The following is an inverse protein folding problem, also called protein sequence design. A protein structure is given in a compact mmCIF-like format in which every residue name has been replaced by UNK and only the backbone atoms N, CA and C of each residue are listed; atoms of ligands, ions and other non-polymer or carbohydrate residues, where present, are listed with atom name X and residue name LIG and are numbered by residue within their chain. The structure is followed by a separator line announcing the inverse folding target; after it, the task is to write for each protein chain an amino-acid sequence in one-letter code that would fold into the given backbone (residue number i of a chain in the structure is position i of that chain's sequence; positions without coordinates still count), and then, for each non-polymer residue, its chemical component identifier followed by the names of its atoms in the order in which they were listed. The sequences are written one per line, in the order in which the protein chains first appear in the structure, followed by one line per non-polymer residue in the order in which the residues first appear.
data_IF_634686492371
#
_entry.id   IF_634686492371
#
_cell.length_a   1.000
_cell.length_b   1.000
_cell.length_c   1.000
_cell.angle_alpha   90.00
_cell.angle_beta   90.00
_cell.angle_gamma   90.00
#
_symmetry.space_group_name_H-M   'P 1'
#
loop_
_entity.id
_entity.type
_entity.pdbx_description
1 polymer ?
#
# COMPACT_ATOMS: atom_id res chain seq x y z
N UNK A 1 -11.14 -17.92 23.48
CA UNK A 1 -13.06 -18.14 24.12
C UNK A 1 -13.33 -17.13 22.68
N UNK A 2 -13.94 -17.75 21.93
CA UNK A 2 -15.01 -16.69 20.70
C UNK A 2 -15.54 -15.49 21.48
N UNK A 3 -14.94 -14.81 21.10
CA UNK A 3 -15.62 -13.07 21.11
C UNK A 3 -16.37 -12.93 19.81
N UNK A 4 -16.89 -13.05 19.33
CA UNK A 4 -18.35 -13.03 18.43
C UNK A 4 -19.10 -11.93 19.18
N UNK A 5 -18.19 -11.07 18.99
CA UNK A 5 -19.19 -9.68 18.59
C UNK A 5 -19.00 -8.72 17.49
N UNK A 6 -19.21 -9.43 16.28
CA UNK A 6 -19.13 -8.28 15.19
C UNK A 6 -20.54 -7.23 15.75
N UNK A 7 -20.09 -6.60 16.30
CA UNK A 7 -20.70 -5.22 16.55
C UNK A 7 -20.91 -4.45 14.86
N UNK A 8 -22.21 -4.74 14.25
CA UNK A 8 -22.05 -4.25 12.89
C UNK A 8 -21.70 -2.92 12.79
N UNK A 9 -20.67 -2.29 12.18
CA UNK A 9 -20.26 -0.98 11.92
C UNK A 9 -18.98 -0.94 13.06
N UNK A 10 -18.82 -1.98 13.64
CA UNK A 10 -16.54 -1.50 14.21
C UNK A 10 -16.43 -2.06 13.51
N UNK A 11 -15.31 -1.23 13.24
CA UNK A 11 -13.98 -1.32 12.55
C UNK A 11 -12.62 -0.73 13.10
N UNK A 12 -11.82 -1.85 13.86
CA UNK A 12 -10.77 -1.77 14.51
C UNK A 12 -9.46 -2.53 13.84
N UNK A 13 -8.46 -2.10 13.51
CA UNK A 13 -7.40 -2.55 13.26
C UNK A 13 -6.18 -1.93 13.19
N UNK A 14 -5.05 -2.89 13.88
CA UNK A 14 -3.69 -2.48 13.95
C UNK A 14 -3.10 -2.39 12.30
N UNK A 15 -2.09 -1.45 12.18
CA UNK A 15 -1.88 -0.91 11.00
C UNK A 15 -0.50 -1.13 11.24
N UNK A 16 0.39 -0.68 12.00
CA UNK A 16 2.19 -0.17 12.56
C UNK A 16 2.30 -0.10 13.62
N UNK A 17 3.18 -1.19 13.97
CA UNK A 17 3.87 -1.25 15.22
C UNK A 17 5.09 -0.91 14.97
N UNK A 18 5.59 0.19 15.59
CA UNK A 18 7.51 0.96 15.18
C UNK A 18 8.45 0.68 16.42
N UNK A 19 9.14 0.25 16.23
CA UNK A 19 10.70 1.31 17.26
C UNK A 19 11.40 1.48 16.49
N UNK A 20 11.82 2.92 17.52
CA UNK A 20 12.69 3.70 16.96
C UNK A 20 12.64 5.06 17.38
N UNK A 21 11.80 5.69 17.92
CA UNK A 21 11.97 6.91 18.35
C UNK A 21 12.49 6.74 20.13
N UNK A 22 13.28 7.38 20.36
CA UNK A 22 13.62 7.48 21.67
C UNK A 22 13.34 6.12 23.00
N UNK A 23 13.35 5.24 22.42
CA UNK A 23 13.62 3.81 23.64
C UNK A 23 12.03 3.18 23.26
N UNK A 24 11.13 4.01 22.66
CA UNK A 24 9.74 3.77 23.02
C UNK A 24 9.23 2.76 21.67
N UNK A 25 7.92 2.36 21.83
CA UNK A 25 6.72 2.13 20.58
C UNK A 25 5.87 2.59 20.26
N UNK A 26 5.49 3.10 19.24
CA UNK A 26 4.84 3.81 18.77
C UNK A 26 3.38 2.85 17.70
N UNK A 27 2.47 2.58 17.81
CA UNK A 27 1.49 2.20 17.27
C UNK A 27 0.33 2.76 16.99
N UNK A 28 -0.17 2.38 15.67
CA UNK A 28 -1.18 2.89 14.80
C UNK A 28 -1.88 2.36 14.13
N UNK A 29 -3.43 2.21 14.50
CA UNK A 29 -4.54 1.89 13.95
C UNK A 29 -5.40 3.19 13.59
N UNK A 30 -6.13 2.28 12.56
CA UNK A 30 -7.29 2.65 12.10
C UNK A 30 -8.57 2.13 12.95
N UNK A 31 -9.04 3.34 13.35
CA UNK A 31 -10.97 2.42 13.82
C UNK A 31 -11.87 3.84 13.02
N UNK A 32 -12.74 3.19 12.54
CA UNK A 32 -14.01 3.80 11.92
C UNK A 32 -13.76 4.95 10.85
N UNK A 33 -12.33 4.80 10.71
CA UNK A 33 -11.97 5.85 9.15
C UNK A 33 -11.25 6.79 9.98
N UNK A 34 -10.90 6.73 11.22
CA UNK A 34 -9.58 7.54 11.84
C UNK A 34 -8.54 6.85 12.00
N UNK A 35 -7.61 7.87 12.24
CA UNK A 35 -6.18 7.14 12.71
C UNK A 35 -5.62 7.44 14.52
N UNK A 36 -5.30 6.55 14.85
CA UNK A 36 -5.20 6.53 16.15
C UNK A 36 -3.71 6.21 16.63
N UNK A 37 -2.82 7.25 16.73
CA UNK A 37 -1.76 7.01 17.51
C UNK A 37 -1.51 6.57 18.95
N UNK A 38 -0.49 5.51 19.42
CA UNK A 38 -0.59 5.41 20.58
C UNK A 38 0.99 5.33 21.01
N UNK A 39 1.83 5.78 21.32
CA UNK A 39 2.99 6.19 22.32
C UNK A 39 3.06 5.08 23.43
N UNK A 40 4.00 4.18 23.24
CA UNK A 40 4.94 3.73 24.54
C UNK A 40 5.73 4.17 24.85
N UNK A 41 6.23 5.64 25.71
CA UNK A 41 7.19 6.34 25.82
C UNK A 41 8.02 5.89 27.11
N UNK A 42 9.48 5.26 27.20
CA UNK A 42 9.68 5.21 28.42
C UNK A 42 9.92 6.27 29.46
N UNK A 43 9.44 6.49 30.78
CA UNK A 43 9.31 6.87 31.95
C UNK A 43 11.03 7.15 32.63
N UNK A 44 11.33 7.67 33.35
CA UNK A 44 12.83 7.70 33.70
C UNK A 44 12.61 6.21 34.61
N UNK A 45 11.76 5.22 35.04
CA UNK A 45 11.66 4.00 35.52
C UNK A 45 10.69 3.50 35.04
N UNK A 46 11.10 2.45 34.72
CA UNK A 46 9.92 1.41 34.05
C UNK A 46 9.65 0.11 34.20
N UNK A 47 10.59 0.30 35.94
CA UNK A 47 10.28 -0.98 36.91
C UNK A 47 8.84 -0.41 37.49
N UNK A 48 8.54 -1.74 37.26
CA UNK A 48 6.51 -2.06 37.69
C UNK A 48 5.49 -1.04 36.85
N UNK A 49 5.68 -0.87 35.55
CA UNK A 49 4.59 -0.57 34.91
C UNK A 49 4.53 -1.82 33.77
N UNK A 50 3.06 -1.73 33.20
CA UNK A 50 3.01 -2.63 32.10
C UNK A 50 3.84 -2.37 30.44
N UNK A 51 3.99 -1.30 30.44
CA UNK A 51 4.72 -1.12 29.08
C UNK A 51 6.27 -1.20 29.23
N UNK A 52 6.63 -1.10 30.39
CA UNK A 52 8.16 -1.38 29.99
C UNK A 52 8.68 -2.70 30.00
N UNK A 53 8.01 -3.65 30.44
CA UNK A 53 8.34 -5.21 29.72
C UNK A 53 8.35 -5.07 28.15
N UNK A 54 7.23 -4.80 28.08
CA UNK A 54 6.45 -4.91 26.27
C UNK A 54 7.55 -3.61 25.50
N UNK A 55 7.60 -2.58 25.65
CA UNK A 55 8.84 -2.35 24.77
C UNK A 55 10.29 -2.82 24.78
N UNK A 56 10.68 -2.97 25.64
CA UNK A 56 11.79 -3.97 26.00
C UNK A 56 11.72 -5.33 25.03
N UNK A 57 11.09 -5.87 25.04
CA UNK A 57 10.73 -7.30 24.62
C UNK A 57 10.61 -6.96 23.40
N UNK A 58 9.95 -6.36 22.25
CA UNK A 58 9.74 -5.84 21.43
C UNK A 58 10.80 -5.64 20.42
N UNK A 59 11.25 -4.29 21.45
CA UNK A 59 13.10 -3.59 21.05
C UNK A 59 14.15 -5.11 20.74
N UNK A 60 14.12 -5.70 21.84
CA UNK A 60 14.97 -7.14 21.57
C UNK A 60 14.71 -8.31 20.45
N UNK A 61 13.21 -8.14 20.40
CA UNK A 61 12.99 -9.38 19.30
C UNK A 61 13.00 -8.66 17.96
N UNK A 62 13.09 -7.50 17.66
CA UNK A 62 13.03 -6.70 16.64
C UNK A 62 14.63 -6.67 16.07
N UNK A 63 15.59 -6.42 17.19
CA UNK A 63 17.03 -7.07 17.10
C UNK A 63 17.79 -8.54 16.83
N UNK A 64 16.71 -9.28 17.15
CA UNK A 64 17.62 -10.49 17.09
C UNK A 64 16.36 -11.18 16.09
N UNK A 65 15.71 -9.94 15.44
CA UNK A 65 15.15 -10.91 14.02
C UNK A 65 14.06 -12.17 14.05
N UNK A 66 13.50 -12.18 15.44
CA UNK A 66 12.50 -13.01 16.22
C UNK A 66 10.98 -12.87 15.09
N UNK A 67 10.68 -13.42 14.52
CA UNK A 67 9.30 -13.08 13.78
C UNK A 67 8.16 -13.34 14.61
N UNK A 68 8.25 -14.55 15.25
CA UNK A 68 7.36 -15.06 15.74
C UNK A 68 6.77 -14.30 17.62
N UNK A 69 8.39 -13.87 18.16
CA UNK A 69 8.66 -12.76 18.95
C UNK A 69 8.02 -11.18 19.11
N UNK A 70 7.86 -11.12 17.79
CA UNK A 70 7.73 -10.00 17.07
C UNK A 70 6.06 -10.22 16.85
N UNK A 71 5.56 -11.16 16.44
CA UNK A 71 4.29 -10.83 16.65
C UNK A 71 3.10 -11.55 17.47
N UNK A 72 4.03 -11.95 18.41
CA UNK A 72 3.53 -12.14 20.00
C UNK A 72 3.76 -10.84 20.73
N UNK A 73 4.62 -9.88 20.71
CA UNK A 73 4.13 -8.76 21.89
C UNK A 73 3.66 -7.63 20.61
N UNK A 74 3.51 -7.91 19.46
CA UNK A 74 2.42 -6.87 18.60
C UNK A 74 1.19 -7.47 19.07
N UNK A 75 0.50 -8.75 19.15
CA UNK A 75 -0.70 -8.48 19.50
C UNK A 75 -0.83 -8.77 21.12
N UNK A 76 -0.10 -8.87 22.18
CA UNK A 76 0.07 -7.92 23.43
C UNK A 76 -0.53 -6.65 23.44
N UNK A 77 0.26 -6.00 22.85
CA UNK A 77 0.55 -4.83 22.70
C UNK A 77 -1.03 -3.93 22.01
N UNK A 78 -1.51 -4.32 21.24
CA UNK A 78 -3.24 -4.53 20.33
C UNK A 78 -3.64 -4.60 21.33
N UNK A 79 -4.24 -5.80 22.09
CA UNK A 79 -5.07 -6.05 22.85
C UNK A 79 -4.82 -5.10 23.99
N UNK A 80 -4.05 -4.71 24.39
CA UNK A 80 -3.99 -3.66 25.84
C UNK A 80 -4.24 -2.65 25.29
N UNK A 81 -4.32 -2.00 24.53
CA UNK A 81 -4.54 -0.72 23.92
C UNK A 81 -6.05 -1.14 23.20
N UNK A 82 -6.46 -2.38 23.40
CA UNK A 82 -7.91 -2.18 22.83
C UNK A 82 -8.84 -1.96 24.09
N UNK A 83 -7.94 -3.10 24.64
CA UNK A 83 -8.70 -3.05 26.45
C UNK A 83 -8.49 -1.48 27.14
N UNK A 84 -7.53 -1.05 27.04
CA UNK A 84 -8.08 0.44 27.59
C UNK A 84 -8.53 1.35 26.72
N UNK A 85 -8.93 0.80 25.81
CA UNK A 85 -9.10 2.31 24.43
C UNK A 85 -10.38 2.05 24.11
N UNK A 86 -10.99 0.97 23.97
CA UNK A 86 -12.50 0.69 22.97
C UNK A 86 -13.56 1.93 23.55
N UNK A 87 -13.75 1.92 24.46
CA UNK A 87 -14.75 3.19 25.18
C UNK A 87 -14.05 4.25 25.14
N UNK A 88 -13.37 4.64 24.64
CA UNK A 88 -12.33 6.11 23.85
C UNK A 88 -12.74 5.96 22.84
N UNK A 89 -12.49 4.81 21.84
CA UNK A 89 -12.68 4.74 20.39
C UNK A 89 -13.80 5.00 20.22
N UNK A 90 -15.11 4.27 20.59
CA UNK A 90 -16.43 4.46 20.54
C UNK A 90 -16.57 5.74 20.37
N UNK A 91 -16.13 6.49 21.66
CA UNK A 91 -17.00 7.52 21.27
C UNK A 91 -16.02 8.92 20.66
N UNK A 92 -14.45 8.55 20.53
CA UNK A 92 -14.13 9.59 19.00
C UNK A 92 -13.91 9.27 17.58
N UNK A 93 -14.34 7.80 17.83
CA UNK A 93 -14.08 7.26 16.38
C UNK A 93 -15.75 6.31 16.48
N UNK A 94 -17.35 7.31 16.21
CA UNK A 94 -17.90 6.10 15.91
C UNK A 94 -18.36 5.43 14.81
N UNK A 95 -18.76 4.15 14.75
CA UNK A 95 -19.04 3.46 13.82
C UNK A 95 -19.58 4.31 12.44
N UNK A 96 -18.95 4.56 11.35
CA UNK A 96 -19.42 4.73 10.14
C UNK A 96 -20.77 4.20 9.98
N UNK A 97 -21.62 5.13 9.39
CA UNK A 97 -23.04 4.76 8.68
C UNK A 97 -22.57 3.77 7.52
N UNK A 98 -23.49 2.44 7.32
CA UNK A 98 -23.85 1.31 6.60
C UNK A 98 -23.83 2.23 5.25
N UNK A 99 -23.08 1.93 4.55
CA UNK A 99 -23.04 2.15 2.73
C UNK A 99 -22.49 3.78 2.85
N UNK A 100 -21.39 4.50 3.37
CA UNK A 100 -20.90 5.65 3.55
C UNK A 100 -19.99 5.62 2.45
N UNK A 101 -20.08 5.66 0.84
CA UNK A 101 -19.14 6.37 0.17
C UNK A 101 -17.81 5.99 0.49
N UNK A 102 -16.67 5.42 -0.10
CA UNK A 102 -15.61 6.23 0.22
C UNK A 102 -15.05 7.96 0.05
N UNK A 103 -14.43 8.18 0.66
CA UNK A 103 -14.63 9.69 0.67
C UNK A 103 -13.66 10.32 -0.05
N UNK A 104 -12.76 11.47 -0.04
CA UNK A 104 -12.02 12.01 -1.16
C UNK A 104 -10.71 11.07 -0.97
N UNK A 105 -9.50 11.23 -1.58
CA UNK A 105 -8.54 10.43 -1.65
C UNK A 105 -7.88 11.14 -0.80
N UNK A 106 -7.67 12.78 -0.26
CA UNK A 106 -7.14 13.23 0.74
C UNK A 106 -7.47 12.97 1.95
N UNK A 107 -9.16 12.62 2.45
CA UNK A 107 -9.59 12.33 3.70
C UNK A 107 -8.84 10.31 3.97
N UNK A 108 -8.36 9.69 3.09
CA UNK A 108 -8.01 8.82 3.03
C UNK A 108 -6.73 8.33 3.51
N UNK A 109 -5.26 9.19 3.06
CA UNK A 109 -4.53 9.56 2.67
C UNK A 109 -3.85 9.77 4.48
N UNK A 110 -4.77 11.01 4.43
CA UNK A 110 -4.74 12.13 5.71
C UNK A 110 -5.78 12.37 6.54
N UNK A 111 -5.96 10.65 7.40
CA UNK A 111 -7.39 10.83 8.12
C UNK A 111 -7.34 11.29 9.29
N UNK A 112 -8.17 11.99 9.82
CA UNK A 112 -8.19 12.93 11.52
C UNK A 112 -7.32 11.73 12.66
N UNK A 113 -6.35 12.25 12.85
CA UNK A 113 -5.25 11.63 13.76
C UNK A 113 -5.55 11.84 15.15
N UNK A 114 -5.77 10.46 15.75
CA UNK A 114 -5.93 10.93 17.13
C UNK A 114 -4.62 10.56 18.14
N UNK A 115 -4.21 11.29 18.81
CA UNK A 115 -2.74 10.68 19.78
C UNK A 115 -3.05 10.31 21.44
N UNK A 116 -2.24 9.45 21.27
CA UNK A 116 -2.27 8.91 22.90
C UNK A 116 -0.98 8.75 23.29
N UNK A 117 -0.98 8.75 24.66
CA UNK A 117 0.58 7.84 25.65
C UNK A 117 -0.06 6.42 26.17
N UNK A 118 0.20 5.76 25.94
CA UNK A 118 -0.16 4.54 27.05
C UNK A 118 0.96 4.55 28.05
N UNK A 119 -0.08 4.61 29.75
CA UNK A 119 0.64 4.86 30.62
C UNK A 119 -0.10 3.94 31.28
N UNK A 120 0.84 3.50 32.53
CA UNK A 120 0.20 2.36 34.04
C UNK A 120 0.17 3.72 34.69
N UNK A 121 -1.29 3.80 35.34
CA UNK A 121 -1.35 4.56 36.31
C UNK A 121 -1.84 3.88 37.73
N UNK A 122 -1.74 3.69 38.50
CA UNK A 122 -2.22 3.11 39.54
C UNK A 122 -2.47 1.52 39.41
N UNK A 123 -1.44 1.04 39.20
CA UNK A 123 -1.17 -0.51 38.18
C UNK A 123 -2.13 -0.92 37.31
N UNK A 124 -2.69 0.06 36.19
CA UNK A 124 -3.84 -0.07 35.30
C UNK A 124 -3.61 0.22 34.25
N UNK A 125 -3.59 -0.32 33.14
CA UNK A 125 -3.00 0.58 31.52
C UNK A 125 -4.63 1.58 31.49
N UNK A 126 -3.85 2.78 30.96
CA UNK A 126 -4.95 3.98 31.02
C UNK A 126 -4.45 4.58 29.23
N UNK A 127 -4.77 5.15 28.46
CA UNK A 127 -4.44 5.66 27.66
C UNK A 127 -5.25 7.46 28.18
N UNK A 128 -3.68 8.52 27.89
CA UNK A 128 -4.04 9.96 28.00
C UNK A 128 -3.57 10.38 26.76
N UNK A 129 -4.78 11.65 26.62
CA UNK A 129 -4.66 12.10 24.96
C UNK A 129 -3.84 13.25 25.07
N UNK A 130 -2.69 12.83 24.21
CA UNK A 130 -1.98 14.03 23.25
C UNK A 130 -2.36 15.19 22.54
N UNK A 131 -1.55 16.49 23.14
CA UNK A 131 -1.70 17.41 21.80
C UNK A 131 -0.70 16.94 20.44
N UNK A 132 -1.28 16.95 19.19
CA UNK A 132 -0.75 16.36 18.22
C UNK A 132 0.23 17.14 17.36
N UNK A 133 1.03 18.16 18.23
CA UNK A 133 1.75 19.08 17.53
C UNK A 133 3.22 18.73 17.40
N UNK A 134 3.61 17.53 17.53
CA UNK A 134 4.68 16.68 17.45
C UNK A 134 4.69 15.42 16.55
N UNK A 135 3.68 15.71 15.58
CA UNK A 135 3.57 14.24 14.66
C UNK A 135 3.94 14.87 13.21
N UNK A 136 3.65 16.49 12.95
CA UNK A 136 3.51 16.75 11.65
C UNK A 136 5.28 17.53 11.44
N UNK A 137 6.24 17.44 12.44
CA UNK A 137 7.42 18.66 12.39
C UNK A 137 8.55 17.52 11.78
N UNK A 138 8.43 16.37 12.17
CA UNK A 138 10.34 15.98 11.29
C UNK A 138 9.99 15.14 10.41
N UNK A 139 10.22 15.56 9.22
CA UNK A 139 10.53 15.22 8.12
C UNK A 139 9.96 15.95 7.07
N UNK A 140 10.01 16.99 6.18
CA UNK A 140 9.43 17.40 4.86
C UNK A 140 10.52 15.86 4.29
N UNK A 141 9.41 15.16 3.66
CA UNK A 141 10.07 13.78 3.30
C UNK A 141 10.60 14.33 1.95
N UNK A 142 11.73 14.25 1.54
CA UNK A 142 12.20 14.44 0.14
C UNK A 142 11.17 14.86 -0.90
N UNK A 143 11.46 16.02 -1.84
CA UNK A 143 9.89 16.03 -2.47
C UNK A 143 9.81 15.69 -3.76
N UNK A 144 8.60 14.73 -3.52
CA UNK A 144 8.31 13.08 -4.46
C UNK A 144 8.56 14.51 -6.09
N UNK A 145 9.38 14.36 -6.95
CA UNK A 145 9.59 14.72 -8.19
C UNK A 145 9.36 14.07 -9.12
N UNK A 146 8.42 13.99 -9.80
CA UNK A 146 8.00 13.27 -11.02
C UNK A 146 8.21 14.70 -11.98
N UNK A 147 9.04 14.51 -13.49
CA UNK A 147 9.62 14.97 -14.38
C UNK A 147 8.10 15.17 -15.23
N UNK A 148 7.37 16.84 -15.10
CA UNK A 148 6.03 16.50 -16.24
C UNK A 148 6.39 17.38 -17.10
N UNK A 149 7.47 16.95 -17.98
CA UNK A 149 7.49 17.60 -19.46
C UNK A 149 6.60 17.75 -20.39
N UNK A 150 5.63 17.11 -20.43
CA UNK A 150 4.32 17.07 -21.60
C UNK A 150 2.90 17.70 -20.77
N UNK A 151 3.14 17.98 -19.62
CA UNK A 151 2.13 18.78 -18.89
C UNK A 151 1.27 17.97 -18.63
N UNK A 152 0.87 16.90 -18.17
CA UNK A 152 0.00 15.89 -17.57
C UNK A 152 -0.64 17.09 -16.72
N UNK A 153 -2.07 16.88 -16.61
CA UNK A 153 -2.80 17.53 -15.26
C UNK A 153 -2.13 17.02 -14.13
N UNK A 154 -2.56 18.01 -13.11
CA UNK A 154 -2.43 17.76 -11.73
C UNK A 154 -3.93 18.11 -11.28
N UNK A 155 -4.06 17.02 -10.26
CA UNK A 155 -5.37 16.81 -9.33
C UNK A 155 -4.95 16.73 -7.81
N UNK A 156 -6.05 18.07 -7.39
CA UNK A 156 -5.57 18.24 -5.76
C UNK A 156 -6.56 16.88 -5.01
N UNK A 157 -6.11 16.28 -4.33
CA UNK A 157 -6.43 14.56 -3.39
C UNK A 157 -7.97 14.78 -2.83
N UNK A 158 -8.45 15.95 -2.48
CA UNK A 158 -9.77 16.21 -2.16
C UNK A 158 -10.59 16.66 -3.20
N UNK A 159 -10.13 16.54 -4.72
CA UNK A 159 -10.88 16.98 -5.55
C UNK A 159 -11.19 15.43 -6.72
N UNK A 160 -10.26 14.47 -5.88
CA UNK A 160 -10.26 13.05 -6.57
C UNK A 160 -11.25 12.14 -5.70
N UNK A 161 -12.38 11.52 -5.72
CA UNK A 161 -13.17 10.74 -5.53
C UNK A 161 -12.80 9.05 -5.19
N UNK A 162 -12.41 8.42 -4.07
CA UNK A 162 -12.38 7.33 -3.89
C UNK A 162 -13.50 6.35 -4.29
N UNK A 163 -13.43 5.20 -5.32
CA UNK A 163 -14.35 4.33 -5.50
C UNK A 163 -14.41 3.14 -5.17
N UNK A 164 -13.01 2.54 -4.57
CA UNK A 164 -12.36 1.72 -3.99
C UNK A 164 -10.90 1.60 -3.39
N UNK A 165 -10.72 0.79 -2.63
CA UNK A 165 -9.45 0.69 -1.97
C UNK A 165 -8.97 -0.53 -2.78
N UNK A 166 -7.90 -0.74 -3.24
CA UNK A 166 -7.56 -1.99 -3.70
C UNK A 166 -6.07 -2.34 -2.85
N UNK A 167 -5.18 -1.67 -2.46
CA UNK A 167 -4.35 -2.35 -1.67
C UNK A 167 -3.52 -0.97 -0.69
N UNK A 168 -3.04 -1.42 0.47
CA UNK A 168 -2.19 -0.74 1.67
C UNK A 168 -2.55 0.97 1.67
N UNK A 169 -4.05 0.69 2.45
CA UNK A 169 -4.40 2.08 3.01
C UNK A 169 -4.62 2.85 2.49
N UNK A 170 -5.18 2.95 1.19
CA UNK A 170 -4.58 3.92 0.02
C UNK A 170 -3.47 4.16 -1.05
N UNK A 171 -2.88 3.18 -0.88
CA UNK A 171 -1.88 2.98 -1.46
C UNK A 171 -1.61 2.75 -2.97
N UNK A 172 -2.84 2.07 -3.39
CA UNK A 172 -3.69 1.89 -4.70
C UNK A 172 -5.15 1.64 -4.52
N UNK A 173 -5.93 2.72 -5.34
CA UNK A 173 -6.92 2.63 -5.43
C UNK A 173 -7.62 3.00 -6.83
N UNK A 174 -9.02 2.28 -6.44
CA UNK A 174 -9.88 2.99 -8.12
C UNK A 174 -10.62 4.20 -8.03
N UNK A 175 -10.02 5.30 -8.39
CA UNK A 175 -10.58 6.74 -8.35
C UNK A 175 -11.34 7.23 -9.18
N UNK A 176 -12.43 8.03 -9.16
CA UNK A 176 -13.61 8.61 -9.81
C UNK A 176 -12.36 10.48 -10.20
N UNK A 177 -12.12 10.50 -11.26
CA UNK A 177 -11.90 12.22 -11.83
C UNK A 177 -12.32 12.50 -12.50
N UNK A 178 -13.18 13.64 -12.67
CA UNK A 178 -13.72 14.18 -13.76
C UNK A 178 -14.14 13.31 -14.45
N UNK A 179 -14.90 12.25 -14.07
CA UNK A 179 -16.21 11.81 -14.54
C UNK A 179 -15.57 10.86 -14.94
N UNK A 180 -14.20 10.30 -14.87
CA UNK A 180 -13.27 9.48 -15.74
C UNK A 180 -12.39 8.12 -14.30
N UNK A 181 -13.01 6.71 -14.61
CA UNK A 181 -12.47 5.97 -13.50
C UNK A 181 -10.73 6.12 -13.91
N UNK A 182 -10.40 5.79 -12.71
CA UNK A 182 -9.07 5.88 -13.16
C UNK A 182 -8.40 5.32 -12.20
N UNK A 183 -7.14 4.36 -12.23
CA UNK A 183 -6.09 3.93 -10.85
C UNK A 183 -4.95 5.12 -10.35
N UNK A 184 -5.49 5.03 -8.96
CA UNK A 184 -4.72 5.89 -8.61
C UNK A 184 -3.58 5.19 -7.62
N UNK A 185 -1.82 5.83 -7.51
CA UNK A 185 -1.01 5.37 -7.33
C UNK A 185 -0.42 6.36 -6.36
N UNK A 186 -0.88 6.36 -5.38
CA UNK A 186 -0.16 7.67 -3.83
C UNK A 186 0.18 6.80 -2.65
N UNK A 187 0.97 7.73 -1.21
CA UNK A 187 1.21 6.82 -0.36
C UNK A 187 2.31 8.00 0.28
N UNK A 188 2.52 7.19 1.42
CA UNK A 188 3.61 7.93 2.16
C UNK A 188 5.10 7.69 1.27
N UNK A 189 6.12 8.75 1.97
CA UNK A 189 7.82 8.86 1.31
C UNK A 189 7.99 7.24 0.75
N UNK A 190 8.23 6.17 1.92
CA UNK A 190 8.44 5.18 1.66
C UNK A 190 8.29 4.87 0.15
N UNK A 191 7.05 4.90 -0.35
CA UNK A 191 6.88 4.41 -1.62
C UNK A 191 7.26 5.27 -3.13
N UNK A 192 7.14 6.44 -2.34
CA UNK A 192 7.65 7.76 -3.91
C UNK A 192 8.74 6.80 -4.59
N UNK A 193 10.04 6.47 -4.17
CA UNK A 193 11.05 6.08 -5.46
C UNK A 193 9.92 5.31 -6.23
N UNK A 194 9.01 4.50 -5.98
CA UNK A 194 7.99 3.30 -6.70
C UNK A 194 7.25 3.95 -7.91
N UNK A 195 6.79 5.04 -6.98
CA UNK A 195 5.94 5.76 -7.89
C UNK A 195 6.69 6.46 -9.04
N UNK A 196 7.72 7.36 -8.75
CA UNK A 196 8.54 7.82 -9.65
C UNK A 196 8.91 6.97 -10.90
N UNK A 197 9.22 6.21 -9.95
CA UNK A 197 9.68 5.05 -11.43
C UNK A 197 8.85 4.74 -12.17
N UNK A 198 7.82 4.09 -11.71
CA UNK A 198 6.47 4.05 -12.20
C UNK A 198 6.68 4.72 -13.25
N UNK A 199 5.87 6.04 -12.89
CA UNK A 199 5.95 7.12 -13.84
C UNK A 199 7.11 7.07 -15.10
N UNK A 200 8.02 6.81 -14.95
CA UNK A 200 9.12 7.04 -15.99
C UNK A 200 9.23 6.32 -16.50
N UNK A 201 8.43 4.62 -16.47
CA UNK A 201 9.12 3.32 -17.58
C UNK A 201 7.80 4.10 -18.01
N UNK A 202 6.06 4.22 -17.84
CA UNK A 202 5.31 4.44 -18.33
C UNK A 202 5.90 5.63 -19.49
N UNK A 203 5.99 6.79 -18.76
CA UNK A 203 6.39 7.81 -19.44
C UNK A 203 7.40 7.50 -20.87
N UNK A 204 8.40 6.67 -20.55
CA UNK A 204 9.16 6.32 -21.69
C UNK A 204 8.26 5.41 -22.70
N UNK A 205 7.55 4.44 -22.44
CA UNK A 205 6.71 3.80 -23.33
C UNK A 205 5.65 4.90 -24.01
N UNK A 206 4.93 5.48 -23.24
CA UNK A 206 4.27 6.13 -24.04
C UNK A 206 4.58 7.51 -24.86
N UNK A 207 6.38 7.82 -25.00
CA UNK A 207 7.03 8.38 -25.88
C UNK A 207 7.32 7.68 -27.21
N UNK A 208 7.39 6.27 -27.00
CA UNK A 208 8.16 5.04 -27.73
C UNK A 208 7.59 4.72 -29.05
N UNK A 209 8.44 4.24 -30.06
CA UNK A 209 7.65 3.91 -31.14
C UNK A 209 6.59 2.74 -30.86
N UNK A 210 6.67 2.05 -29.76
CA UNK A 210 6.00 1.12 -29.61
C UNK A 210 4.73 1.75 -28.51
N UNK A 211 4.09 2.53 -28.31
CA UNK A 211 3.01 3.36 -27.35
C UNK A 211 1.83 2.40 -27.54
N UNK A 212 1.84 2.13 -28.51
CA UNK A 212 -0.28 1.12 -29.12
C UNK A 212 0.13 -0.15 -29.14
N UNK A 213 1.46 -0.43 -28.97
CA UNK A 213 1.24 -2.16 -28.94
C UNK A 213 2.32 -2.65 -27.49
N UNK A 214 2.77 -1.70 -26.95
CA UNK A 214 2.59 -2.32 -25.57
C UNK A 214 1.53 -2.11 -24.86
N UNK A 215 1.03 -3.11 -23.92
CA UNK A 215 -0.41 -3.06 -23.02
C UNK A 215 0.00 -2.44 -21.92
N UNK A 216 -0.05 -1.28 -21.30
CA UNK A 216 0.24 -1.30 -20.13
C UNK A 216 -0.76 -0.04 -19.81
N UNK A 217 -0.83 0.96 -18.44
CA UNK A 217 -1.56 1.31 -17.84
C UNK A 217 -0.97 2.58 -18.47
N UNK A 218 -2.17 3.77 -19.76
CA UNK A 218 -1.61 4.96 -20.00
C UNK A 218 -1.16 5.92 -18.13
N UNK A 219 -0.01 6.89 -18.19
CA UNK A 219 -0.34 7.53 -17.06
C UNK A 219 -0.91 8.45 -17.73
N UNK A 220 -2.04 9.44 -16.73
CA UNK A 220 -3.05 10.24 -17.21
C UNK A 220 -3.10 11.67 -16.27
N UNK A 221 -2.34 11.32 -15.46
CA UNK A 221 -1.94 12.72 -13.97
C UNK A 221 -1.56 13.01 -13.03
N UNK A 222 -1.20 13.56 -12.21
CA UNK A 222 -0.40 13.77 -11.14
C UNK A 222 -1.17 13.91 -9.89
N UNK A 223 -0.92 13.75 -8.80
CA UNK A 223 -2.34 13.83 -7.67
C UNK A 223 -1.20 14.52 -7.02
N UNK A 224 -1.56 16.05 -6.28
CA UNK A 224 -1.21 16.98 -5.98
C UNK A 224 -1.88 16.90 -4.23
N UNK A 225 -1.50 17.01 -2.85
CA UNK A 225 -1.99 17.08 -1.88
C UNK A 225 -2.55 18.13 -1.77
N UNK A 226 -3.81 18.55 -0.92
CA UNK A 226 -4.64 19.47 -0.79
C UNK A 226 -3.57 20.59 0.38
N UNK A 227 -2.92 20.01 0.99
CA UNK A 227 -2.56 21.06 2.15
C UNK A 227 -1.76 22.08 1.45
N UNK A 228 -0.13 21.24 0.79
CA UNK A 228 0.85 21.85 0.56
C UNK A 228 0.78 22.07 -1.12
N UNK A 229 0.53 21.64 -1.88
CA UNK A 229 0.15 21.56 -3.61
C UNK A 229 1.42 20.60 -3.81
N UNK A 230 2.49 19.84 -2.86
CA UNK A 230 3.25 18.84 -3.34
C UNK A 230 2.70 17.65 -4.00
N UNK A 231 3.40 17.01 -5.17
CA UNK A 231 3.13 15.96 -5.73
C UNK A 231 3.24 14.83 -5.10
N UNK A 232 2.44 13.65 -5.14
CA UNK A 232 2.15 12.99 -3.80
C UNK A 232 1.61 11.67 -4.39
N UNK A 233 1.20 11.38 -5.76
CA UNK A 233 1.21 9.92 -6.46
C UNK A 233 0.96 10.02 -8.03
N UNK A 234 0.83 9.55 -8.59
CA UNK A 234 0.01 9.46 -10.15
C UNK A 234 -1.24 8.99 -10.51
N UNK A 235 -1.57 9.08 -11.44
CA UNK A 235 -3.24 8.59 -11.81
C UNK A 235 -3.00 7.80 -13.33
N UNK A 236 -3.26 6.83 -13.22
CA UNK A 236 -3.15 5.69 -14.32
C UNK A 236 -4.56 5.18 -15.19
N UNK A 237 -4.19 4.81 -15.97
CA UNK A 237 -5.55 4.01 -16.92
C UNK A 237 -6.08 2.79 -16.01
N UNK A 238 -7.20 3.13 -15.63
CA UNK A 238 -7.86 2.05 -15.08
C UNK A 238 -8.59 0.89 -15.79
N UNK A 239 -7.38 -0.43 -15.79
CA UNK A 239 -7.51 -1.38 -16.26
C UNK A 239 -8.67 -2.74 -16.14
N UNK A 240 -10.13 -2.69 -16.73
CA UNK A 240 -11.06 -3.39 -16.48
C UNK A 240 -11.03 -4.79 -16.50
N UNK A 241 -10.59 -5.43 -15.31
CA UNK A 241 -10.76 -6.76 -14.98
C UNK A 241 -12.23 -7.43 -14.68
N UNK A 242 -12.33 -8.31 -14.25
CA UNK A 242 -13.51 -9.39 -14.19
C UNK A 242 -13.78 -9.42 -12.04
N UNK A 243 -14.26 -8.49 -11.26
CA UNK A 243 -14.36 -8.20 -10.32
C UNK A 243 -14.50 -9.22 -9.58
N UNK A 244 -15.41 -10.95 -10.05
CA UNK A 244 -15.81 -11.46 -9.28
C UNK A 244 -15.02 -12.98 -9.15
N UNK A 245 -14.25 -13.16 -10.13
CA UNK A 245 -13.28 -14.40 -9.68
C UNK A 245 -11.94 -14.16 -10.62
N UNK A 246 -11.21 -13.50 -11.08
CA UNK A 246 -10.08 -13.73 -11.37
C UNK A 246 -9.36 -11.88 -11.61
N UNK A 247 -8.61 -11.79 -10.42
CA UNK A 247 -8.03 -10.27 -10.25
C UNK A 247 -6.79 -9.74 -11.44
N UNK A 248 -5.83 -11.45 -11.15
CA UNK A 248 -4.57 -11.33 -11.66
C UNK A 248 -4.23 -12.64 -12.49
N UNK A 249 -3.17 -12.75 -13.51
CA UNK A 249 -2.51 -13.61 -13.84
C UNK A 249 -2.46 -15.06 -12.53
N UNK A 250 -2.13 -14.33 -11.09
CA UNK A 250 -1.72 -15.29 -9.83
C UNK A 250 -3.27 -16.35 -10.10
N UNK A 251 -4.33 -16.07 -9.91
CA UNK A 251 -5.79 -16.14 -9.55
C UNK A 251 -6.12 -17.38 -10.52
N UNK A 252 -5.67 -16.92 -11.73
CA UNK A 252 -5.88 -18.38 -13.16
C UNK A 252 -5.78 -19.86 -12.32
N UNK A 253 -7.03 -20.61 -12.40
CA UNK A 253 -6.79 -21.87 -12.94
C UNK A 253 -6.24 -22.04 -13.95
N UNK A 254 -5.28 -22.51 -13.93
CA UNK A 254 -4.49 -23.07 -15.47
C UNK A 254 -4.39 -24.41 -15.97
N UNK A 255 -5.31 -25.01 -14.75
CA UNK A 255 -6.00 -26.23 -15.08
C UNK A 255 -6.63 -26.65 -15.67
N UNK A 256 -8.29 -25.62 -16.00
CA UNK A 256 -9.30 -25.48 -16.63
C UNK A 256 -8.87 -24.54 -17.32
N UNK A 257 -8.42 -23.49 -17.69
CA UNK A 257 -7.75 -22.76 -18.78
C UNK A 257 -6.78 -22.93 -19.63
N UNK A 258 -6.73 -23.69 -20.67
CA UNK A 258 -5.81 -24.46 -21.63
C UNK A 258 -5.27 -23.45 -23.07
N UNK A 259 -7.22 -22.87 -23.68
CA UNK A 259 -6.66 -21.53 -24.79
C UNK A 259 -5.79 -20.62 -24.27
N UNK A 260 -6.00 -19.99 -23.70
CA UNK A 260 -6.18 -18.72 -23.70
C UNK A 260 -4.39 -17.99 -22.65
N UNK A 261 -3.70 -19.27 -22.42
CA UNK A 261 -2.66 -19.37 -21.92
C UNK A 261 -1.36 -19.11 -22.15
N UNK A 262 -1.26 -19.68 -23.61
CA UNK A 262 -0.50 -19.64 -24.77
C UNK A 262 -0.36 -18.11 -25.32
N UNK A 263 -1.65 -17.53 -25.46
CA UNK A 263 -2.22 -15.87 -25.98
C UNK A 263 -1.01 -15.21 -24.95
N UNK A 264 -1.95 -15.40 -23.65
CA UNK A 264 -1.07 -14.37 -22.77
C UNK A 264 0.41 -15.13 -22.45
N UNK A 265 0.95 -15.96 -22.91
CA UNK A 265 2.48 -16.17 -22.50
C UNK A 265 3.02 -15.27 -24.09
N UNK A 266 2.37 -15.48 -25.09
CA UNK A 266 3.03 -14.78 -26.04
C UNK A 266 3.10 -13.23 -25.59
N UNK A 267 2.00 -13.07 -25.29
CA UNK A 267 1.77 -11.32 -25.10
C UNK A 267 2.52 -10.97 -24.36
N UNK A 268 3.02 -11.49 -23.15
CA UNK A 268 3.62 -10.90 -22.15
C UNK A 268 5.60 -10.98 -22.45
N UNK A 269 5.49 -11.91 -23.27
CA UNK A 269 7.02 -11.92 -23.91
C UNK A 269 7.24 -10.99 -24.91
N UNK A 270 5.60 -10.41 -25.46
CA UNK A 270 6.25 -9.87 -26.72
C UNK A 270 6.53 -8.19 -26.41
N UNK A 271 5.40 -8.26 -25.41
CA UNK A 271 5.41 -6.86 -24.30
C UNK A 271 6.88 -6.27 -23.73
N UNK A 272 7.63 -7.91 -22.99
CA UNK A 272 8.66 -7.44 -21.95
C UNK A 272 10.01 -7.71 -23.64
N UNK A 273 9.96 -8.21 -24.26
CA UNK A 273 10.57 -7.96 -25.66
C UNK A 273 11.12 -6.31 -26.09
N UNK A 274 9.61 -5.50 -26.35
CA UNK A 274 9.82 -4.19 -26.47
C UNK A 274 10.11 -3.49 -25.91
N UNK A 275 9.49 -3.27 -24.39
CA UNK A 275 10.03 -2.78 -23.51
C UNK A 275 11.78 -2.71 -23.08
N UNK A 276 12.08 -3.54 -23.38
CA UNK A 276 13.83 -3.72 -23.56
C UNK A 276 14.35 -3.05 -24.94
N UNK A 277 13.86 -3.56 -25.59
CA UNK A 277 14.16 -2.03 -27.29
C UNK A 277 14.50 -0.66 -26.64
N UNK A 278 13.44 -0.43 -26.02
CA UNK A 278 13.00 0.96 -25.50
C UNK A 278 14.17 1.45 -24.33
N UNK A 279 14.82 0.53 -24.10
CA UNK A 279 15.73 0.65 -22.35
C UNK A 279 14.50 0.67 -21.35
N UNK A 280 13.29 0.15 -21.28
CA UNK A 280 12.70 0.02 -19.84
C UNK A 280 12.49 -1.48 -19.61
N UNK A 281 12.67 -1.17 -18.28
CA UNK A 281 12.84 -2.70 -17.54
C UNK A 281 11.45 -2.54 -16.81
N UNK A 282 10.76 -3.94 -16.79
CA UNK A 282 9.88 -4.39 -16.02
C UNK A 282 9.42 -4.07 -14.75
N UNK A 283 11.27 -5.33 -14.30
CA UNK A 283 11.22 -5.23 -12.40
C UNK A 283 10.57 -5.54 -11.88
N UNK A 284 9.69 -6.38 -12.05
CA UNK A 284 8.50 -6.53 -10.88
C UNK A 284 7.44 -7.51 -11.47
N UNK A 285 8.63 -8.22 -12.39
CA UNK A 285 7.50 -9.48 -12.95
C UNK A 285 7.23 -10.54 -12.47
N UNK A 286 6.26 -11.22 -11.97
CA UNK A 286 5.33 -11.82 -11.66
C UNK A 286 3.70 -11.66 -12.45
N UNK A 287 3.24 -13.18 -11.85
CA UNK A 287 1.87 -13.02 -12.08
C UNK A 287 0.86 -12.07 -11.45
N UNK A 288 0.79 -11.80 -10.56
CA UNK A 288 0.07 -10.74 -9.54
C UNK A 288 0.16 -9.33 -10.52
N UNK A 289 1.22 -9.32 -11.25
CA UNK A 289 1.55 -8.17 -12.01
C UNK A 289 0.92 -7.83 -13.39
N UNK A 290 0.06 -9.22 -13.89
CA UNK A 290 -0.43 -9.31 -15.16
C UNK A 290 -2.26 -9.56 -15.03
N UNK A 291 -2.74 -8.50 -15.35
CA UNK A 291 -3.99 -7.82 -15.61
C UNK A 291 -4.60 -8.53 -16.67
N UNK A 292 -5.92 -9.47 -16.58
CA UNK A 292 -6.92 -9.97 -18.17
C UNK A 292 -7.43 -9.34 -18.21
N UNK A 293 -7.55 -8.44 -19.02
CA UNK A 293 -8.69 -8.07 -19.74
C UNK A 293 -10.17 -8.38 -20.06
N UNK A 294 -10.66 -7.74 -18.90
CA UNK A 294 -12.15 -8.93 -18.89
C UNK A 294 -12.85 -8.61 -20.39
N UNK A 295 -13.21 -7.65 -21.18
CA UNK A 295 -13.15 -7.78 -22.33
C UNK A 295 -12.97 -8.70 -23.61
N UNK A 296 -11.12 -7.82 -24.01
CA UNK A 296 -10.29 -8.97 -25.15
C UNK A 296 -9.70 -10.12 -24.30
N UNK A 297 -9.94 -10.56 -23.11
CA UNK A 297 -9.11 -11.38 -22.55
C UNK A 297 -7.26 -11.16 -23.11
N UNK A 298 -7.15 -10.27 -23.18
CA UNK A 298 -5.55 -10.38 -23.38
C UNK A 298 -4.84 -9.74 -22.10
N UNK A 299 -3.47 -10.10 -21.94
CA UNK A 299 -2.86 -9.65 -21.40
C UNK A 299 -1.85 -7.87 -20.93
N UNK A 300 -2.45 -7.69 -19.77
CA UNK A 300 -1.54 -6.19 -19.58
C UNK A 300 -0.73 -6.61 -18.60
N UNK A 301 0.66 -5.39 -18.39
CA UNK A 301 1.45 -5.99 -17.70
C UNK A 301 1.45 -4.30 -16.98
N UNK A 302 1.81 -4.38 -15.56
CA UNK A 302 1.03 -3.80 -14.66
C UNK A 302 2.68 -3.68 -13.41
N UNK A 303 3.01 -2.76 -12.55
CA UNK A 303 3.51 -2.46 -11.41
C UNK A 303 5.28 -2.10 -11.97
N UNK A 304 5.40 -0.70 -12.06
CA UNK A 304 7.15 -0.64 -12.88
C UNK A 304 7.37 -0.32 -11.58
N UNK A 305 6.86 -0.26 -10.15
CA UNK A 305 7.59 0.69 -9.45
C UNK A 305 9.03 0.01 -8.92
N UNK A 306 9.09 -1.43 -9.45
CA UNK A 306 10.27 -1.96 -8.80
C UNK A 306 9.64 -2.45 -7.05
N UNK A 307 9.69 -3.86 -7.12
CA UNK A 307 9.84 -5.05 -5.99
C UNK A 307 10.72 -6.09 -5.89
N UNK A 308 11.68 -6.24 -5.34
CA UNK A 308 11.94 -7.68 -5.09
C UNK A 308 11.13 -8.40 -4.66
N UNK A 309 10.50 -10.18 -4.84
CA UNK A 309 9.59 -10.73 -4.62
C UNK A 309 10.39 -12.04 -4.82
N UNK A 310 11.02 -12.89 -3.51
CA UNK A 310 11.61 -14.22 -3.21
C UNK A 310 10.21 -14.97 -4.12
N UNK A 311 11.52 -15.86 -5.27
CA UNK A 311 10.66 -17.26 -5.73
C UNK A 311 10.49 -16.81 -7.75
N UNK A 312 10.20 -15.30 -7.67
CA UNK A 312 9.94 -14.86 -9.22
C UNK A 312 11.89 -14.54 -9.83
N UNK A 313 12.12 -13.52 -9.21
CA UNK A 313 13.81 -13.19 -9.82
C UNK A 313 15.08 -13.59 -9.15
N UNK A 314 15.92 -13.62 -9.47
CA UNK A 314 17.04 -14.23 -8.15
C UNK A 314 17.82 -12.40 -7.84
N UNK A 315 17.82 -12.48 -6.75
CA UNK A 315 18.38 -11.28 -6.00
C UNK A 315 19.29 -10.42 -6.66
N UNK A 316 20.28 -11.26 -7.10
CA UNK A 316 21.50 -10.24 -8.21
C UNK A 316 20.79 -10.35 -9.37
N UNK A 317 19.86 -10.49 -10.06
CA UNK A 317 19.22 -9.97 -11.29
C UNK A 317 18.06 -9.05 -11.07
N UNK A 318 17.53 -8.56 -9.94
CA UNK A 318 16.47 -7.74 -9.36
C UNK A 318 17.02 -6.47 -10.44
N UNK A 319 15.48 -6.17 -11.21
CA UNK A 319 15.38 -4.83 -11.90
C UNK A 319 16.41 -4.68 -13.32
N UNK A 320 17.02 -5.89 -13.40
CA UNK A 320 17.62 -6.45 -14.86
C UNK A 320 16.60 -6.44 -16.03
N UNK A 321 17.30 -6.29 -17.67
CA UNK A 321 16.72 -7.16 -18.44
C UNK A 321 16.83 -8.73 -17.85
N UNK A 322 17.82 -9.20 -17.66
CA UNK A 322 17.52 -10.88 -17.38
C UNK A 322 16.60 -11.00 -16.49
N UNK A 323 17.08 -10.69 -15.44
CA UNK A 323 15.52 -10.69 -14.27
C UNK A 323 14.16 -10.78 -15.08
N UNK A 324 13.83 -9.66 -15.71
CA UNK A 324 12.65 -9.67 -16.69
C UNK A 324 12.56 -11.31 -17.57
N UNK A 325 13.60 -11.52 -17.94
CA UNK A 325 13.66 -12.35 -18.88
C UNK A 325 13.59 -14.11 -17.78
N UNK A 326 13.88 -13.79 -16.59
CA UNK A 326 13.62 -15.12 -15.98
C UNK A 326 12.69 -14.69 -15.25
N UNK A 327 11.88 -13.92 -15.22
CA UNK A 327 10.65 -14.04 -14.86
C UNK A 327 9.93 -14.31 -15.43
N UNK A 328 9.59 -13.79 -17.28
CA UNK A 328 9.13 -14.21 -17.99
C UNK A 328 8.88 -15.97 -17.91
N UNK A 329 10.14 -16.40 -17.97
CA UNK A 329 10.50 -18.04 -17.78
C UNK A 329 9.51 -18.74 -17.01
N UNK A 330 9.23 -18.34 -15.63
CA UNK A 330 8.87 -18.54 -14.14
C UNK A 330 7.25 -18.29 -14.58
N UNK A 331 6.44 -17.54 -15.14
CA UNK A 331 5.55 -17.26 -15.63
C UNK A 331 5.16 -18.47 -16.64
N UNK A 332 5.82 -18.60 -17.70
CA UNK A 332 5.10 -19.78 -18.57
C UNK A 332 5.20 -20.70 -17.79
N UNK A 333 6.06 -21.15 -17.13
CA UNK A 333 6.25 -22.40 -15.97
C UNK A 333 5.17 -22.08 -15.55
N UNK A 334 4.13 -21.66 -14.86
CA UNK A 334 3.03 -21.19 -13.93
C UNK A 334 1.70 -21.59 -14.93
N UNK A 335 2.13 -21.27 -16.43
CA UNK A 335 1.02 -20.94 -17.07
C UNK A 335 1.21 -22.70 -17.47
N UNK A 336 2.30 -23.37 -17.72
CA UNK A 336 2.40 -24.96 -17.79
C UNK A 336 2.39 -24.86 -19.79
N UNK A 337 3.27 -23.58 -20.18
CA UNK A 337 3.52 -23.95 -21.49
C UNK A 337 4.94 -23.67 -22.18
#
# INVERSE_FOLDING_TARGET
MNTDESQAGWDYRLVEVYSGRGDGVTVTIICNGKRIIVDFLPTESLDGTIEGPLIARYGAAILDEDVDEIDAAQQEIDDLIYTAGKRIFARLAPPLATGSQLGNLHSLLYPETISFRFATIDGKAELLKQDCDSYLEHTHPPLFQINNDLGLPKFSSDSIHVLEEIQGEGAITRVLVDGLERCCKSGEPFYWEAVAREADCLWKIARSKHALSIRVPKLTGLVTSADNGQTIGILEEYIPTDLKDLCTLRDVDTATINISRKKWASQIREMVHLMHEIGVVWGGGKPRNVLIHKDTDDAWLIDFGGSWTDGWVDEDLRETREGDEQAVGRIFDFLGV
#
